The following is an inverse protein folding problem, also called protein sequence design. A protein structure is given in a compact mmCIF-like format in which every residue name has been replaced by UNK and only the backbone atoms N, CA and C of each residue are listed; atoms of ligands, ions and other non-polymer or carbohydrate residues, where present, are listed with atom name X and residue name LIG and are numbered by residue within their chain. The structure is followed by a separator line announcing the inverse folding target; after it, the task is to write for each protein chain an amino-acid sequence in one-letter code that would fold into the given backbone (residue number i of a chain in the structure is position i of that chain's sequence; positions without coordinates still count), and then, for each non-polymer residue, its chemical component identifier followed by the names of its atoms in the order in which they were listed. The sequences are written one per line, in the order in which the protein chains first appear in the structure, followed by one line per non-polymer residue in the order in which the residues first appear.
data_IF_373639039940
#
_entry.id   IF_373639039940
#
_cell.length_a   1.000
_cell.length_b   1.000
_cell.length_c   1.000
_cell.angle_alpha   90.00
_cell.angle_beta   90.00
_cell.angle_gamma   90.00
#
_symmetry.space_group_name_H-M   'P 1'
#
loop_
_entity.id
_entity.type
_entity.pdbx_description
1 polymer ?
#
# COMPACT_ATOMS: atom_id res chain seq x y z
N UNK A 1 6.61 -3.43 10.25
CA UNK A 1 6.23 -2.60 9.29
C UNK A 1 4.64 -2.98 9.36
N UNK A 2 3.81 -1.99 8.55
CA UNK A 2 2.35 -1.87 8.51
C UNK A 2 2.03 -2.68 6.99
N UNK A 3 0.71 -2.73 7.04
CA UNK A 3 -0.03 -3.24 6.00
C UNK A 3 -1.41 -2.81 5.36
N UNK A 4 -1.67 -2.15 4.37
CA UNK A 4 -2.48 -1.27 3.93
C UNK A 4 -4.11 -2.45 3.16
N UNK A 5 -5.14 -2.32 3.56
CA UNK A 5 -6.44 -2.42 3.20
C UNK A 5 -7.73 -1.69 2.62
N UNK A 6 -8.09 -1.62 1.76
CA UNK A 6 -9.58 -1.23 1.21
C UNK A 6 -10.89 -1.69 1.68
N UNK A 7 -10.82 -2.86 2.23
CA UNK A 7 -12.42 -3.40 2.27
C UNK A 7 -12.41 -3.45 3.69
N UNK A 8 -13.17 -3.19 4.55
CA UNK A 8 -13.63 -3.24 5.70
C UNK A 8 -13.17 -4.65 6.31
N UNK A 9 -13.44 -5.45 5.83
CA UNK A 9 -13.44 -6.78 6.17
C UNK A 9 -12.16 -7.10 6.55
N UNK A 10 -11.19 -5.79 6.04
CA UNK A 10 -10.10 -6.78 6.34
C UNK A 10 -9.31 -6.25 7.03
N UNK A 11 -9.31 -4.54 7.58
CA UNK A 11 -9.31 -3.96 8.87
C UNK A 11 -9.09 -4.37 10.40
N UNK A 12 -8.16 -4.17 11.10
CA UNK A 12 -7.74 -4.96 11.97
C UNK A 12 -7.62 -6.38 12.28
N UNK A 13 -7.13 -6.75 11.43
CA UNK A 13 -6.74 -8.33 10.56
C UNK A 13 -5.05 -8.46 10.90
N UNK A 14 -4.77 -9.59 11.29
CA UNK A 14 -3.41 -9.39 11.18
C UNK A 14 -2.98 -10.13 9.76
N UNK A 15 -1.64 -9.85 9.15
CA UNK A 15 -1.32 -9.85 8.00
C UNK A 15 -1.07 -11.36 7.99
N UNK A 16 -0.45 -12.05 9.07
CA UNK A 16 -0.73 -13.45 8.51
C UNK A 16 -2.15 -14.05 8.41
N UNK A 17 -2.99 -13.73 9.01
CA UNK A 17 -4.81 -14.27 8.75
C UNK A 17 -4.76 -13.73 6.87
N UNK A 18 -4.68 -12.53 6.72
CA UNK A 18 -5.22 -12.40 5.14
C UNK A 18 -4.22 -12.89 4.00
N UNK A 19 -3.27 -13.48 4.89
CA UNK A 19 -1.98 -14.39 3.80
C UNK A 19 -1.98 -15.86 4.17
N UNK A 20 -3.05 -16.04 4.68
CA UNK A 20 -3.04 -17.91 5.00
C UNK A 20 -1.89 -18.04 5.72
N UNK A 21 -1.24 -17.74 6.72
CA UNK A 21 -0.21 -18.22 7.65
C UNK A 21 -0.86 -18.51 9.08
N UNK A 22 -0.41 -19.63 9.49
CA UNK A 22 -0.53 -20.02 11.16
C UNK A 22 0.11 -19.01 12.26
N UNK A 23 1.25 -18.26 11.68
CA UNK A 23 1.99 -17.64 12.89
C UNK A 23 1.63 -16.46 12.65
N UNK A 24 1.16 -15.36 13.60
CA UNK A 24 0.68 -14.10 13.83
C UNK A 24 2.38 -13.21 13.44
N UNK A 25 2.04 -11.92 12.64
CA UNK A 25 2.66 -11.15 12.32
C UNK A 25 3.12 -10.01 13.23
N UNK A 26 1.77 -9.82 14.02
CA UNK A 26 1.68 -8.75 14.82
C UNK A 26 1.84 -7.43 13.99
N UNK A 27 1.43 -7.69 12.73
CA UNK A 27 1.02 -6.57 11.67
C UNK A 27 -0.27 -6.65 11.04
N UNK A 28 -0.69 -5.05 12.00
CA UNK A 28 -2.24 -5.06 11.98
C UNK A 28 -2.86 -4.40 10.34
N UNK A 29 -3.52 -4.42 9.75
CA UNK A 29 -4.40 -4.13 8.58
C UNK A 29 -4.82 -2.65 8.85
N UNK A 30 -4.50 -1.62 8.09
CA UNK A 30 -5.45 -0.31 8.39
C UNK A 30 -5.82 0.22 6.61
N UNK A 31 -6.82 0.79 7.06
CA UNK A 31 -7.00 1.51 5.74
C UNK A 31 -6.52 3.18 5.93
N UNK A 32 -5.64 3.22 6.91
CA UNK A 32 -5.09 4.70 7.01
C UNK A 32 -3.76 4.82 6.37
N UNK A 33 -3.58 5.64 5.44
CA UNK A 33 -2.34 5.65 4.79
C UNK A 33 -1.80 6.67 5.49
N UNK A 34 -1.47 7.80 6.23
CA UNK A 34 -0.55 8.61 6.94
C UNK A 34 -0.56 7.86 7.98
N UNK A 35 -1.38 6.88 9.02
CA UNK A 35 -0.34 6.13 9.59
C UNK A 35 0.31 5.05 9.42
N UNK A 36 0.37 4.35 8.19
CA UNK A 36 1.56 3.70 7.13
C UNK A 36 2.54 4.77 7.48
N UNK A 37 2.56 6.46 6.82
CA UNK A 37 3.82 6.98 6.76
C UNK A 37 4.41 7.52 7.56
N UNK A 38 3.52 7.37 8.80
CA UNK A 38 4.26 7.45 10.24
C UNK A 38 5.18 6.64 10.91
N UNK A 39 5.04 5.44 10.37
CA UNK A 39 5.64 3.99 10.76
C UNK A 39 7.53 4.53 9.74
N UNK A 40 7.21 5.32 8.61
CA UNK A 40 8.14 5.63 8.35
C UNK A 40 9.45 4.60 7.49
N UNK A 41 8.11 3.90 6.81
CA UNK A 41 9.03 2.80 5.64
C UNK A 41 10.26 3.57 5.25
N UNK A 42 10.88 2.36 4.46
CA UNK A 42 11.95 3.03 3.69
C UNK A 42 11.04 2.84 1.97
N UNK A 43 10.21 1.98 2.17
CA UNK A 43 9.90 1.68 0.55
C UNK A 43 8.53 0.97 0.86
N UNK A 44 7.43 1.29 -0.26
CA UNK A 44 6.22 0.53 -0.46
C UNK A 44 6.16 -0.30 -1.49
N UNK A 45 5.58 -1.63 -1.37
CA UNK A 45 4.85 -2.02 -1.94
C UNK A 45 3.53 -1.90 -2.89
N UNK A 46 3.10 -1.40 -3.86
CA UNK A 46 2.07 -0.42 -4.09
C UNK A 46 1.27 -1.47 -5.08
N UNK A 47 0.47 -2.22 -4.54
CA UNK A 47 -0.76 -3.43 -5.56
C UNK A 47 -2.07 -2.94 -5.96
N UNK A 48 -2.42 -1.95 -5.45
CA UNK A 48 -3.81 -1.75 -4.97
C UNK A 48 -4.48 -1.53 -6.57
N UNK A 49 -5.51 -1.66 -6.74
CA UNK A 49 -6.01 -1.31 -7.91
C UNK A 49 -6.07 -0.10 -8.72
N UNK A 50 -5.25 0.38 -9.71
CA UNK A 50 -5.19 1.45 -9.91
C UNK A 50 -5.76 2.25 -11.21
N UNK A 51 -6.22 0.96 -12.26
CA UNK A 51 -6.81 1.55 -13.84
C UNK A 51 -8.21 2.05 -13.60
N UNK A 52 -9.02 1.51 -12.38
CA UNK A 52 -10.33 2.40 -12.26
C UNK A 52 -10.11 3.74 -11.44
N UNK A 53 -9.11 3.88 -10.93
CA UNK A 53 -9.06 5.28 -10.15
C UNK A 53 -7.92 5.86 -10.17
N UNK A 54 -7.15 6.22 -11.26
CA UNK A 54 -6.10 6.80 -11.72
C UNK A 54 -5.38 7.19 -10.67
N UNK A 55 -5.97 8.32 -10.80
CA UNK A 55 -6.11 10.02 -9.93
C UNK A 55 -5.57 9.78 -8.46
N UNK A 56 -6.53 9.30 -8.19
CA UNK A 56 -6.60 8.57 -6.94
C UNK A 56 -5.13 7.47 -5.87
N UNK A 57 -4.84 6.85 -6.99
CA UNK A 57 -3.91 6.08 -7.16
C UNK A 57 -2.52 6.61 -7.11
N UNK A 58 -2.40 8.06 -8.05
CA UNK A 58 -1.37 8.75 -8.04
C UNK A 58 -1.23 9.53 -6.71
N UNK A 59 -2.46 10.64 -6.67
CA UNK A 59 -2.35 10.94 -5.25
C UNK A 59 -1.97 10.41 -4.02
N UNK A 60 -2.17 9.24 -3.87
CA UNK A 60 -1.99 7.89 -2.60
C UNK A 60 -0.60 7.72 -2.94
N UNK A 61 -0.06 7.50 -3.97
CA UNK A 61 1.57 7.18 -4.48
C UNK A 61 2.13 8.61 -4.19
N UNK A 62 1.81 10.08 -4.83
CA UNK A 62 2.56 10.70 -4.75
C UNK A 62 2.58 11.49 -3.00
N UNK A 63 1.63 11.14 -2.17
CA UNK A 63 1.78 11.43 -0.70
C UNK A 63 3.13 10.81 -0.01
N UNK A 64 2.82 9.44 -0.17
CA UNK A 64 4.19 8.48 -0.01
C UNK A 64 5.19 9.01 -0.32
N UNK A 65 5.77 9.34 -2.00
CA UNK A 65 7.02 9.76 -1.89
C UNK A 65 7.34 10.91 -1.79
N UNK A 66 6.32 11.99 -1.26
CA UNK A 66 6.74 13.17 -0.84
C UNK A 66 6.97 13.19 0.80
N UNK A 67 6.77 12.31 1.35
CA UNK A 67 6.95 11.72 2.64
C UNK A 67 8.57 11.39 3.04
N UNK A 68 9.19 11.42 1.80
CA UNK A 68 10.55 10.51 1.09
C UNK A 68 10.38 8.65 1.08
N UNK A 69 9.51 8.28 0.98
CA UNK A 69 9.27 6.83 0.83
C UNK A 69 9.16 6.34 -0.60
N UNK A 70 10.27 5.38 -0.88
CA UNK A 70 9.93 5.00 -2.05
C UNK A 70 9.18 4.31 -2.38
N UNK A 71 8.62 3.82 -3.65
CA UNK A 71 7.70 3.80 -4.18
C UNK A 71 7.67 2.08 -5.13
N UNK A 72 6.96 1.47 -5.17
CA UNK A 72 7.44 0.28 -6.40
C UNK A 72 5.97 -0.78 -6.71
N UNK A 73 5.67 -0.87 -7.62
CA UNK A 73 4.69 -1.32 -7.83
C UNK A 73 4.06 -1.62 -9.23
N UNK A 74 3.10 -2.06 -9.59
CA UNK A 74 2.32 -2.46 -11.25
C UNK A 74 1.09 -1.62 -11.25
N UNK A 75 0.78 -1.30 -10.03
CA UNK A 75 -0.55 -0.44 -10.49
C UNK A 75 -1.27 0.50 -11.72
N UNK A 76 0.20 0.89 -11.89
CA UNK A 76 -0.36 2.22 -12.94
C UNK A 76 0.65 1.83 -14.35
N UNK A 77 0.15 0.87 -15.13
CA UNK A 77 0.86 0.10 -15.80
C UNK A 77 1.20 0.53 -17.19
N UNK A 78 1.03 2.10 -17.36
CA UNK A 78 1.28 2.94 -18.32
C UNK A 78 2.75 4.08 -17.77
N UNK A 79 3.02 3.37 -16.44
CA UNK A 79 4.19 4.19 -15.57
C UNK A 79 5.22 3.06 -15.47
N UNK A 80 5.18 2.19 -16.03
CA UNK A 80 6.62 1.05 -16.20
C UNK A 80 7.15 1.70 -17.13
N UNK A 81 6.90 2.27 -18.11
CA UNK A 81 7.75 2.77 -18.91
C UNK A 81 7.40 3.73 -19.83
N UNK A 82 6.79 5.04 -19.05
CA UNK A 82 6.30 5.34 -19.53
C UNK A 82 7.18 6.86 -20.30
N UNK A 83 8.37 6.49 -21.35
CA UNK A 83 9.19 6.71 -22.32
C UNK A 83 9.03 6.33 -23.72
N UNK A 84 8.65 5.15 -23.41
CA UNK A 84 8.64 4.33 -24.37
C UNK A 84 7.66 4.73 -25.96
#
# INVERSE_FOLDING_TARGET
VGVHAANPDKIGRDAAELCGMSEPTGIVATDDVDALIALRPECVVYTALGETRPMEAIEQMSKLLAAGIDVVGTSMVWLVTPRQ
#
